data_IF_167804429828
#
_entry.id   IF_167804429828
#
_cell.length_a   1.000
_cell.length_b   1.000
_cell.length_c   1.000
_cell.angle_alpha   90.00
_cell.angle_beta   90.00
_cell.angle_gamma   90.00
#
_symmetry.space_group_name_H-M   'P 1'
#
loop_
_entity.id
_entity.type
_entity.pdbx_description
1 polymer ?
#
# COMPACT_ATOMS: atom_id res chain seq x y z
N UNK A 1 -3.77 14.55 29.61
CA UNK A 1 -3.77 13.69 28.30
C UNK A 1 -2.55 12.50 28.44
N UNK A 2 -2.75 10.97 28.49
CA UNK A 2 -2.03 10.20 28.50
C UNK A 2 -1.22 10.09 27.19
N UNK A 3 -0.04 10.20 26.95
CA UNK A 3 0.72 10.23 25.70
C UNK A 3 0.07 9.38 24.99
N UNK A 4 0.22 8.22 25.47
CA UNK A 4 -0.08 6.85 25.22
C UNK A 4 -1.67 6.81 24.09
N UNK A 5 -2.38 6.61 24.96
CA UNK A 5 -3.86 7.13 24.51
C UNK A 5 -3.80 7.75 23.28
N UNK A 6 -3.09 8.97 23.50
CA UNK A 6 -3.00 9.57 22.52
C UNK A 6 -2.50 9.16 21.06
N UNK A 7 -1.48 8.47 21.21
CA UNK A 7 -0.66 7.28 20.18
C UNK A 7 -1.62 6.39 19.47
N UNK A 8 -2.20 5.82 20.62
CA UNK A 8 -3.34 4.67 19.74
C UNK A 8 -4.38 5.37 19.06
N UNK A 9 -4.91 6.67 19.56
CA UNK A 9 -5.98 7.18 18.85
C UNK A 9 -4.77 7.44 17.08
N UNK A 10 -4.13 8.16 16.90
CA UNK A 10 -3.42 8.75 16.01
C UNK A 10 -2.95 7.52 15.10
N UNK A 11 -2.80 6.09 16.00
CA UNK A 11 -2.19 5.39 15.28
C UNK A 11 -2.82 4.44 13.58
N UNK A 12 -2.39 4.37 12.82
CA UNK A 12 -3.11 3.84 11.83
C UNK A 12 -3.36 2.43 12.10
N UNK A 13 -2.09 1.58 12.77
CA UNK A 13 -3.04 0.56 12.96
C UNK A 13 -3.40 -0.13 14.29
N UNK A 14 -3.77 0.56 15.35
CA UNK A 14 -4.89 0.48 16.35
C UNK A 14 -5.96 0.16 16.11
N UNK A 15 -6.81 -0.88 16.42
CA UNK A 15 -8.02 -1.51 16.34
C UNK A 15 -8.89 -0.68 17.15
N UNK A 16 -8.70 0.44 17.99
CA UNK A 16 -9.42 0.91 19.23
C UNK A 16 -10.50 1.81 18.63
N UNK A 17 -11.69 1.62 19.09
CA UNK A 17 -13.00 3.03 18.42
C UNK A 17 -12.93 3.68 18.23
N UNK A 18 -12.31 4.86 19.49
CA UNK A 18 -11.39 5.80 18.90
C UNK A 18 -10.45 5.99 17.66
N UNK A 19 -9.58 5.08 17.35
CA UNK A 19 -8.47 5.33 15.94
C UNK A 19 -9.19 5.14 15.01
N UNK A 20 -10.00 4.31 15.11
CA UNK A 20 -10.98 4.06 13.50
C UNK A 20 -12.21 5.27 13.99
N UNK A 21 -12.59 5.76 14.67
CA UNK A 21 -13.46 7.21 14.33
C UNK A 21 -12.02 8.86 14.10
N UNK A 22 -10.97 8.44 14.42
CA UNK A 22 -10.20 9.23 13.75
C UNK A 22 -9.90 9.03 12.36
N UNK A 23 -9.40 7.58 12.09
CA UNK A 23 -9.33 7.05 10.55
C UNK A 23 -10.21 7.75 9.86
N UNK A 24 -11.52 7.35 10.35
CA UNK A 24 -12.71 7.88 9.13
C UNK A 24 -12.72 9.14 8.66
N UNK A 25 -12.84 10.38 10.29
CA UNK A 25 -12.77 11.58 9.86
C UNK A 25 -11.75 11.96 8.99
N UNK A 26 -10.32 11.51 9.37
CA UNK A 26 -9.32 11.84 8.20
C UNK A 26 -9.06 11.57 6.95
N UNK A 27 -9.82 10.60 6.66
CA UNK A 27 -10.61 10.21 5.16
C UNK A 27 -11.35 10.82 4.73
N UNK A 28 -12.18 11.45 5.67
CA UNK A 28 -13.62 12.27 4.50
C UNK A 28 -12.42 13.82 4.45
N UNK A 29 -12.23 14.17 5.67
CA UNK A 29 -10.97 15.48 5.56
C UNK A 29 -10.14 15.45 4.46
N UNK A 30 -9.41 14.73 4.10
CA UNK A 30 -8.52 13.90 2.40
C UNK A 30 -9.63 14.39 1.62
N UNK A 31 -10.53 13.17 1.37
CA UNK A 31 -11.58 13.42 0.45
C UNK A 31 -12.05 14.81 -0.03
N UNK A 32 -12.31 15.46 1.18
CA UNK A 32 -13.00 17.09 1.16
C UNK A 32 -11.90 18.67 0.19
N UNK A 33 -10.30 17.66 0.83
CA UNK A 33 -9.19 18.37 0.19
C UNK A 33 -9.22 18.69 -0.77
N UNK A 34 -9.43 17.55 -1.82
CA UNK A 34 -9.54 16.69 -2.98
C UNK A 34 -10.33 17.61 -3.89
N UNK A 35 -11.95 17.06 -3.42
CA UNK A 35 -12.74 17.67 -3.98
C UNK A 35 -12.77 19.29 -3.96
N UNK A 36 -12.32 20.19 -3.02
CA UNK A 36 -11.58 21.15 -3.18
C UNK A 36 -10.43 21.91 -3.84
N UNK A 37 -9.55 21.11 -4.22
CA UNK A 37 -8.87 21.09 -5.00
C UNK A 37 -9.32 21.00 -6.20
N UNK A 38 -9.91 19.69 -6.86
CA UNK A 38 -10.48 19.99 -8.31
C UNK A 38 -11.74 21.01 -8.53
N UNK A 39 -12.83 21.62 -7.51
CA UNK A 39 -13.36 23.03 -7.71
C UNK A 39 -12.46 24.03 -7.89
N UNK A 40 -11.62 24.30 -7.12
CA UNK A 40 -11.14 25.22 -7.54
C UNK A 40 -10.28 25.54 -8.64
N UNK A 41 -9.74 24.54 -9.28
CA UNK A 41 -9.27 24.47 -10.73
C UNK A 41 -10.34 24.53 -11.61
N UNK A 42 -11.00 24.84 -11.62
CA UNK A 42 -12.58 24.44 -12.58
C UNK A 42 -12.51 26.34 -12.48
N UNK A 43 -12.87 27.14 -13.85
CA UNK A 43 -13.05 28.46 -13.65
C UNK A 43 -14.49 28.95 -13.18
N UNK A 44 -15.83 28.12 -13.68
CA UNK A 44 -16.74 28.67 -13.29
C UNK A 44 -16.93 28.41 -11.85
N UNK A 45 -16.56 27.04 -11.27
CA UNK A 45 -16.80 26.93 -9.42
C UNK A 45 -16.13 28.29 -9.36
N UNK A 46 -14.78 28.33 -9.76
CA UNK A 46 -13.58 29.28 -8.38
C UNK A 46 -14.17 30.73 -8.61
N UNK A 47 -15.28 31.30 -9.49
CA UNK A 47 -15.88 32.78 -9.75
C UNK A 47 -16.42 32.70 -8.31
N UNK A 48 -17.72 31.51 -8.80
CA UNK A 48 -18.68 31.27 -8.04
C UNK A 48 -18.65 31.14 -6.44
N UNK A 49 -17.73 30.41 -6.36
CA UNK A 49 -17.46 29.48 -4.76
C UNK A 49 -16.25 30.06 -4.22
N UNK A 50 -15.16 30.96 -4.28
CA UNK A 50 -13.99 31.06 -4.22
C UNK A 50 -13.80 31.49 -2.87
N UNK A 51 -14.90 31.87 -2.22
CA UNK A 51 -14.39 32.94 -0.42
C UNK A 51 -14.86 31.44 0.38
N UNK A 52 -15.72 30.15 -0.56
CA UNK A 52 -16.26 29.37 0.75
C UNK A 52 -14.91 28.00 0.59
N UNK A 53 -14.84 27.73 -0.88
CA UNK A 53 -13.14 27.18 -1.26
C UNK A 53 -12.42 27.51 -0.57
N UNK A 54 -12.08 28.59 -0.30
CA UNK A 54 -10.97 29.20 0.80
C UNK A 54 -11.09 29.25 2.22
N UNK A 55 -12.19 28.79 2.64
CA UNK A 55 -12.37 28.44 4.15
C UNK A 55 -12.18 27.17 4.32
N UNK A 56 -13.23 26.03 3.40
CA UNK A 56 -12.78 24.98 3.48
C UNK A 56 -11.24 24.58 3.34
N UNK A 57 -10.12 25.03 2.39
CA UNK A 57 -9.00 24.72 2.54
C UNK A 57 -8.22 25.01 3.72
N UNK A 58 -8.35 26.22 4.13
CA UNK A 58 -7.82 26.54 5.85
C UNK A 58 -8.85 25.31 6.94
N UNK A 59 -9.36 24.86 6.88
CA UNK A 59 -10.27 24.01 7.86
C UNK A 59 -9.28 22.56 7.33
N UNK A 60 -9.16 22.15 5.76
CA UNK A 60 -8.42 21.06 6.08
C UNK A 60 -6.99 21.44 6.25
N UNK A 61 -6.40 22.25 5.65
CA UNK A 61 -5.14 22.75 5.98
C UNK A 61 -4.32 22.79 7.51
N UNK A 62 -5.48 23.30 8.65
CA UNK A 62 -5.78 23.39 9.83
C UNK A 62 -5.75 22.30 10.42
N UNK A 63 -6.27 21.09 10.06
CA UNK A 63 -6.30 19.90 10.32
C UNK A 63 -5.05 18.99 10.03
N UNK A 64 -4.53 18.83 9.24
CA UNK A 64 -3.15 18.40 8.79
C UNK A 64 -2.30 18.71 9.65
N UNK A 65 -2.25 20.28 9.85
CA UNK A 65 -1.32 21.07 11.04
C UNK A 65 -1.60 20.44 12.48
N UNK A 66 -2.43 20.19 12.65
CA UNK A 66 -2.87 19.80 13.82
C UNK A 66 -2.88 17.90 14.28
N UNK A 67 -2.81 17.32 13.25
CA UNK A 67 -2.56 16.01 13.09
C UNK A 67 -0.86 15.57 13.42
N UNK A 68 -0.32 16.97 12.33
CA UNK A 68 1.04 16.93 12.89
C UNK A 68 1.61 17.10 13.59
N UNK A 69 1.19 18.01 14.68
CA UNK A 69 1.96 18.24 16.24
C UNK A 69 1.23 17.46 16.87
N UNK A 70 -0.33 16.52 16.59
CA UNK A 70 -0.32 15.39 17.64
C UNK A 70 0.47 14.41 17.59
N UNK A 71 0.77 13.82 16.42
CA UNK A 71 1.89 12.65 16.25
C UNK A 71 2.89 13.17 16.62
N UNK A 72 3.44 14.42 16.51
CA UNK A 72 4.83 14.97 16.93
C UNK A 72 5.09 14.88 18.47
N UNK A 73 3.85 15.08 19.45
CA UNK A 73 3.49 15.21 20.93
C UNK A 73 3.61 13.86 20.89
N UNK A 74 2.81 12.93 19.95
CA UNK A 74 2.96 11.46 20.58
C UNK A 74 3.55 10.32 20.22
N UNK A 75 5.22 11.16 19.28
CA UNK A 75 6.02 9.98 18.67
C UNK A 75 6.91 9.51 19.93
N UNK A 76 7.32 10.17 21.19
CA UNK A 76 7.82 9.57 22.43
C UNK A 76 6.90 8.61 22.85
N UNK A 77 5.61 8.33 22.77
CA UNK A 77 5.43 7.23 23.37
C UNK A 77 4.81 5.53 22.06
N UNK A 78 5.72 5.91 20.87
CA UNK A 78 5.91 5.34 20.15
C UNK A 78 6.40 3.72 20.49
N UNK A 79 6.46 2.53 19.89
CA UNK A 79 7.45 1.55 20.25
C UNK A 79 9.05 1.75 20.30
N UNK A 80 9.10 2.75 18.96
CA UNK A 80 10.03 3.07 18.31
C UNK A 80 10.94 4.33 19.50
N UNK A 81 10.15 4.84 19.83
CA UNK A 81 10.36 6.35 20.58
C UNK A 81 10.24 6.30 22.11
N UNK A 82 9.74 5.00 22.87
CA UNK A 82 9.98 4.73 24.13
C UNK A 82 11.43 4.66 24.67
N UNK A 83 12.47 4.09 23.67
CA UNK A 83 13.67 3.94 24.35
C UNK A 83 14.44 4.78 23.93
N UNK A 84 13.79 5.94 23.93
CA UNK A 84 14.84 7.46 23.58
C UNK A 84 13.87 8.00 24.47
N UNK A 85 15.02 9.60 24.74
CA UNK A 85 14.68 10.92 25.44
C UNK A 85 13.73 11.64 24.42
N UNK A 86 12.57 11.97 24.88
CA UNK A 86 11.75 12.58 24.01
C UNK A 86 11.48 13.39 22.93
N UNK A 87 12.74 14.65 23.07
CA UNK A 87 12.87 15.34 21.88
C UNK A 87 13.80 14.67 20.79
N UNK A 88 14.23 13.39 21.08
CA UNK A 88 15.15 12.75 20.00
C UNK A 88 14.20 11.85 19.81
N UNK A 89 13.36 11.18 20.35
CA UNK A 89 11.62 10.53 19.78
C UNK A 89 11.31 11.29 18.68
N UNK A 90 11.22 12.48 19.10
CA UNK A 90 10.12 13.51 18.09
C UNK A 90 11.30 13.66 16.69
N UNK A 91 12.36 14.36 17.21
CA UNK A 91 13.22 14.25 16.16
C UNK A 91 13.56 12.75 15.33
N UNK A 92 13.82 11.80 15.36
CA UNK A 92 13.85 10.87 14.64
C UNK A 92 11.95 10.50 14.00
N UNK A 93 11.30 11.02 14.66
CA UNK A 93 10.08 10.75 13.88
C UNK A 93 9.80 11.60 13.00
N UNK A 94 10.18 12.97 13.45
CA UNK A 94 10.26 13.95 12.03
C UNK A 94 10.83 13.96 10.89
N UNK A 95 12.23 13.26 11.27
CA UNK A 95 12.79 12.72 9.86
C UNK A 95 12.80 11.32 9.12
N UNK A 96 12.04 10.27 9.61
CA UNK A 96 11.24 9.31 9.10
C UNK A 96 10.74 9.82 7.77
N UNK A 97 10.11 8.89 7.15
CA UNK A 97 9.56 9.04 5.79
C UNK A 97 8.24 9.51 6.41
N UNK A 98 7.30 8.68 6.86
CA UNK A 98 5.87 9.24 7.46
C UNK A 98 6.04 10.39 7.83
N UNK A 99 6.77 11.13 8.72
CA UNK A 99 6.79 12.37 9.32
C UNK A 99 7.29 13.20 8.20
N UNK A 100 7.79 12.94 7.29
CA UNK A 100 8.48 13.77 5.94
C UNK A 100 7.36 14.13 5.46
N UNK A 101 6.27 12.70 4.79
CA UNK A 101 5.43 13.35 4.25
C UNK A 101 4.04 14.31 5.27
N UNK A 102 3.60 14.21 6.20
CA UNK A 102 2.95 14.65 6.93
C UNK A 102 3.05 15.76 7.29
N UNK A 103 4.58 16.09 7.26
CA UNK A 103 4.82 17.29 7.09
C UNK A 103 4.71 18.29 5.78
N UNK A 104 5.42 17.25 4.59
CA UNK A 104 4.80 17.61 2.99
C UNK A 104 3.12 18.21 2.81
N UNK A 105 2.55 17.58 3.72
CA UNK A 105 1.44 17.25 3.32
C UNK A 105 0.74 18.85 4.54
N UNK A 106 1.16 19.26 5.69
CA UNK A 106 0.95 20.22 5.89
C UNK A 106 1.97 21.76 5.48
N UNK A 107 2.55 21.97 4.73
CA UNK A 107 2.93 23.02 4.33
C UNK A 107 2.03 23.67 3.01
N UNK A 108 1.26 23.21 2.11
CA UNK A 108 -0.06 24.07 1.93
C UNK A 108 -0.72 24.68 2.42
N UNK A 109 -0.79 24.73 4.04
CA UNK A 109 -1.82 25.35 5.11
C UNK A 109 -0.27 26.71 5.50
N UNK A 110 1.04 26.47 5.41
CA UNK A 110 1.41 27.46 5.91
C UNK A 110 2.14 28.17 5.02
N UNK A 111 1.86 27.73 3.29
CA UNK A 111 1.99 28.60 2.72
C UNK A 111 0.82 29.64 2.15
N UNK A 112 -0.24 28.83 2.59
CA UNK A 112 -1.41 29.78 2.42
C UNK A 112 -1.65 31.46 3.01
N UNK A 113 -0.90 31.28 4.44
CA UNK A 113 -1.11 32.12 5.28
C UNK A 113 -0.65 33.27 4.82
N UNK A 114 1.01 33.40 4.44
CA UNK A 114 1.74 34.64 3.24
C UNK A 114 1.02 34.82 1.56
N UNK A 115 0.60 33.65 0.68
CA UNK A 115 0.45 33.89 -0.70
C UNK A 115 -1.46 33.55 -1.05
N UNK A 116 -1.96 33.21 0.19
CA UNK A 116 -3.67 32.83 -0.26
C UNK A 116 -3.65 31.48 -0.11
N UNK A 117 -4.66 31.12 -0.40
CA UNK A 117 -5.17 29.33 -0.94
C UNK A 117 -4.49 29.09 -2.86
N UNK A 118 -3.64 28.31 -2.74
CA UNK A 118 -3.62 27.82 -3.95
C UNK A 118 -3.39 26.77 -4.20
N UNK A 119 -4.37 26.26 -4.10
CA UNK A 119 -4.97 24.94 -3.73
C UNK A 119 -4.63 23.75 -5.33
N UNK A 120 -4.62 24.45 -6.14
CA UNK A 120 -4.83 23.81 -7.65
C UNK A 120 -3.42 23.32 -7.64
N UNK A 121 -2.31 24.03 -7.11
CA UNK A 121 -0.45 23.08 -7.08
C UNK A 121 -0.26 22.45 -6.02
N UNK A 122 -0.78 22.44 -4.53
CA UNK A 122 -0.49 21.70 -3.57
C UNK A 122 -1.82 21.13 -2.75
N UNK A 123 -2.68 21.25 -3.16
CA UNK A 123 -3.84 20.32 -3.16
C UNK A 123 -3.61 18.57 -3.10
N UNK A 124 -3.08 18.07 -4.16
CA UNK A 124 -2.47 16.93 -4.62
C UNK A 124 -1.76 16.36 -3.47
N UNK A 125 -1.32 16.87 -2.70
CA UNK A 125 -0.11 16.26 -1.85
C UNK A 125 -1.27 15.71 -0.70
N UNK A 126 -2.07 16.24 -0.27
CA UNK A 126 -3.35 15.25 0.47
C UNK A 126 -3.50 13.99 -0.07
N UNK A 127 -3.58 13.98 -1.42
CA UNK A 127 -3.88 12.08 -2.21
C UNK A 127 -2.85 11.33 -1.30
N UNK A 128 -1.35 12.01 -1.02
CA UNK A 128 -0.11 10.98 -0.26
C UNK A 128 -0.90 10.42 1.36
N UNK A 129 -2.01 11.09 2.12
CA UNK A 129 -2.10 10.83 2.89
C UNK A 129 -2.92 9.34 3.32
N UNK A 130 -3.83 9.28 1.89
CA UNK A 130 -4.40 7.76 1.94
C UNK A 130 -3.34 6.64 1.99
N UNK A 131 -1.93 6.87 1.56
CA UNK A 131 -0.92 6.11 1.57
C UNK A 131 -0.92 5.61 2.96
N UNK A 132 -1.01 5.87 3.52
CA UNK A 132 -0.24 5.74 5.10
C UNK A 132 -1.13 4.79 5.99
N UNK A 133 -2.38 4.89 5.07
CA UNK A 133 -3.79 4.25 6.21
C UNK A 133 -4.39 3.22 5.48
N UNK A 134 -3.40 2.95 4.32
CA UNK A 134 -4.33 1.72 3.43
C UNK A 134 -2.99 0.59 3.64
N UNK A 135 -3.57 -0.71 4.38
CA UNK A 135 -2.74 -1.78 4.55
C UNK A 135 -2.57 -2.85 3.39
N UNK A 136 -2.61 -2.55 1.74
CA UNK A 136 -2.96 -2.51 1.03
C UNK A 136 -1.27 -2.10 0.46
N UNK A 137 -1.66 -0.84 0.15
CA UNK A 137 -0.07 0.27 -0.17
C UNK A 137 0.72 -0.37 0.87
N UNK A 138 0.91 -0.66 1.65
CA UNK A 138 1.73 -0.45 2.71
C UNK A 138 2.22 -2.42 2.90
N UNK A 139 1.74 -3.21 2.01
CA UNK A 139 2.11 -4.33 1.54
C UNK A 139 2.90 -4.26 0.49
N UNK A 140 2.38 -3.56 -0.80
CA UNK A 140 3.27 -3.18 -2.07
C UNK A 140 4.20 -2.53 -1.95
N UNK A 141 4.70 -1.43 -0.65
CA UNK A 141 5.90 -1.01 -0.18
C UNK A 141 6.49 -1.89 0.42
N UNK A 142 6.30 -3.05 0.90
CA UNK A 142 7.41 -3.95 1.54
C UNK A 142 7.56 -5.18 0.19
N UNK A 143 6.78 -5.28 -0.96
CA UNK A 143 7.04 -6.04 -2.16
C UNK A 143 8.12 -5.45 -3.20
N UNK A 144 8.19 -4.12 -3.01
CA UNK A 144 8.77 -3.16 -3.93
C UNK A 144 10.18 -3.33 -3.03
N UNK A 145 10.56 -2.87 -1.76
CA UNK A 145 11.56 -3.13 -1.31
C UNK A 145 11.98 -4.14 -0.92
N UNK A 146 11.86 -5.69 -1.01
CA UNK A 146 11.83 -6.65 -1.41
C UNK A 146 12.55 -7.46 -2.44
N UNK A 147 11.94 -6.56 -3.51
CA UNK A 147 11.79 -7.02 -5.13
C UNK A 147 13.03 -5.92 -5.46
N UNK A 148 13.69 -4.94 -4.58
CA UNK A 148 14.00 -4.25 -5.11
C UNK A 148 15.45 -3.82 -6.40
N UNK A 149 16.19 -4.98 -6.26
CA UNK A 149 16.86 -5.67 -7.15
C UNK A 149 16.85 -5.87 -8.07
N UNK A 150 15.95 -6.82 -8.33
CA UNK A 150 15.49 -7.35 -9.09
C UNK A 150 14.06 -6.20 -10.22
N UNK A 151 13.60 -5.48 -9.66
CA UNK A 151 13.04 -3.96 -10.22
C UNK A 151 13.92 -3.19 -10.57
N UNK A 152 14.97 -2.68 -10.30
CA UNK A 152 16.44 -1.92 -10.43
C UNK A 152 16.83 -2.70 -11.66
N UNK A 153 16.61 -4.07 -11.85
CA UNK A 153 17.89 -4.43 -12.91
C UNK A 153 16.54 -4.72 -14.38
N UNK A 154 14.97 -4.88 -14.03
CA UNK A 154 14.64 -4.88 -14.83
C UNK A 154 14.28 -3.25 -15.50
N UNK A 155 14.19 -2.01 -14.48
CA UNK A 155 14.32 -0.84 -14.72
C UNK A 155 15.43 -0.77 -15.83
N UNK A 156 16.72 -1.00 -15.29
CA UNK A 156 18.06 -0.81 -15.79
C UNK A 156 18.64 -1.73 -17.83
N UNK A 157 17.69 -2.61 -18.09
CA UNK A 157 17.18 -3.37 -18.58
C UNK A 157 16.72 -2.49 -19.63
N UNK A 158 15.49 -2.14 -19.67
CA UNK A 158 14.15 -1.51 -19.82
C UNK A 158 15.09 0.23 -20.65
N UNK A 159 15.56 0.40 -19.72
CA UNK A 159 16.56 2.12 -19.68
C UNK A 159 17.33 1.49 -21.00
N UNK A 160 18.73 0.72 -21.13
CA UNK A 160 18.88 0.05 -22.10
C UNK A 160 18.71 0.11 -23.22
N UNK A 161 17.86 -1.06 -23.57
CA UNK A 161 17.10 -1.23 -24.51
C UNK A 161 16.33 -0.04 -25.36
N UNK A 162 16.01 0.94 -24.68
CA UNK A 162 15.39 2.21 -24.90
C UNK A 162 16.24 2.89 -25.94
N UNK A 163 16.95 3.24 -24.94
CA UNK A 163 18.11 3.96 -25.83
C UNK A 163 18.73 3.50 -26.55
N UNK A 164 18.92 2.08 -26.94
CA UNK A 164 19.50 1.54 -28.22
C UNK A 164 18.64 1.78 -29.23
N UNK A 165 17.14 1.33 -28.75
CA UNK A 165 16.41 1.14 -29.90
C UNK A 165 16.41 2.54 -30.43
N UNK A 166 16.07 3.79 -29.47
CA UNK A 166 15.93 5.11 -30.37
C UNK A 166 16.94 5.48 -30.71
N UNK A 167 18.07 4.89 -30.19
CA UNK A 167 19.33 5.60 -31.64
C UNK A 167 19.26 4.90 -32.09
N UNK A 168 18.77 3.18 -32.68
CA UNK A 168 18.79 3.53 -34.04
C UNK A 168 18.05 3.85 -35.45
N UNK A 169 16.27 3.66 -34.44
CA UNK A 169 15.42 4.61 -34.99
C UNK A 169 15.78 6.26 -35.64
N UNK A 170 16.97 6.70 -34.68
CA UNK A 170 17.50 8.05 -35.28
C UNK A 170 18.07 7.76 -36.50
N UNK A 171 19.11 6.81 -36.05
CA UNK A 171 19.67 6.55 -37.82
C UNK A 171 19.33 5.94 -38.53
N UNK A 172 18.00 5.59 -38.80
CA UNK A 172 17.37 4.93 -39.84
C UNK A 172 16.36 5.61 -40.25
N UNK A 173 15.92 6.85 -39.38
CA UNK A 173 14.14 7.37 -39.91
C UNK A 173 14.67 8.71 -39.81
N UNK A 174 16.04 9.42 -39.62
CA UNK A 174 16.33 10.96 -39.91
C UNK A 174 16.32 11.76 -40.51
N UNK A 175 16.77 11.02 -41.82
CA UNK A 175 16.74 11.26 -42.92
C UNK A 175 14.79 11.17 -44.14
N UNK A 176 14.33 10.47 -43.66
CA UNK A 176 12.82 9.98 -43.95
C UNK A 176 11.84 10.91 -43.43
N UNK A 177 12.15 11.30 -42.11
CA UNK A 177 11.36 11.61 -41.17
C UNK A 177 12.06 12.54 -39.98
N UNK A 178 12.78 14.06 -40.65
CA UNK A 178 13.45 14.89 -39.36
C UNK A 178 12.74 15.44 -38.62
N UNK A 179 11.37 15.30 -38.76
CA UNK A 179 10.44 15.95 -37.26
C UNK A 179 10.41 15.00 -36.25
N UNK A 180 10.24 14.15 -36.58
CA UNK A 180 9.93 13.25 -35.68
C UNK A 180 11.56 12.44 -34.82
N UNK A 181 11.90 11.90 -35.95
CA UNK A 181 13.54 11.46 -35.68
C UNK A 181 14.68 12.04 -35.78
N UNK A 182 14.71 13.34 -35.81
CA UNK A 182 15.83 14.43 -35.70
C UNK A 182 16.53 14.43 -34.63
N UNK A 183 16.29 14.04 -33.78
CA UNK A 183 17.34 13.50 -32.76
C UNK A 183 17.09 12.45 -31.70
N UNK A 184 18.00 11.84 -30.82
CA UNK A 184 17.76 10.90 -30.40
C UNK A 184 16.69 10.85 -29.00
N UNK A 185 17.02 12.13 -28.77
CA UNK A 185 15.81 12.48 -27.53
C UNK A 185 14.17 12.77 -28.00
N UNK A 186 14.33 12.79 -29.10
CA UNK A 186 12.98 13.43 -29.83
C UNK A 186 12.46 10.92 -30.35
N UNK A 187 13.39 10.50 -30.61
CA UNK A 187 13.21 9.32 -31.10
C UNK A 187 12.75 8.53 -30.08
N UNK A 188 13.46 9.39 -28.69
CA UNK A 188 13.06 8.49 -26.94
C UNK A 188 11.50 8.45 -27.28
N UNK A 189 11.02 9.88 -27.29
CA UNK A 189 9.29 9.72 -27.00
C UNK A 189 8.40 8.17 -27.79
N UNK A 190 9.28 8.33 -29.14
CA UNK A 190 8.78 7.18 -30.10
C UNK A 190 9.04 5.81 -29.34
N UNK A 191 10.03 5.82 -28.61
CA UNK A 191 10.56 4.23 -28.09
C UNK A 191 10.01 4.01 -26.59
N UNK A 192 9.91 5.07 -25.45
CA UNK A 192 8.73 5.08 -24.61
C UNK A 192 7.70 4.63 -25.34
N UNK A 193 6.67 5.30 -25.68
CA UNK A 193 5.12 5.24 -26.14
C UNK A 193 5.20 3.47 -27.07
N UNK A 194 5.74 3.22 -27.67
CA UNK A 194 6.12 1.89 -28.14
C UNK A 194 6.73 0.77 -27.36
N UNK A 195 7.25 1.10 -26.66
CA UNK A 195 7.91 -0.02 -25.47
C UNK A 195 6.70 -0.07 -24.68
N UNK A 196 6.18 0.82 -24.10
CA UNK A 196 5.35 0.58 -23.34
C UNK A 196 3.51 0.05 -23.49
N UNK A 197 3.76 0.07 -25.03
CA UNK A 197 2.43 -0.80 -25.60
C UNK A 197 1.38 0.93 -25.56
N UNK A 198 1.58 1.71 -25.29
CA UNK A 198 1.11 3.16 -25.50
C UNK A 198 0.44 3.41 -27.04
N UNK A 199 1.21 3.84 -28.16
CA UNK A 199 0.76 3.68 -29.41
C UNK A 199 0.21 4.55 -29.45
N UNK A 200 0.33 5.94 -28.87
CA UNK A 200 -0.51 6.92 -29.51
C UNK A 200 -0.40 7.25 -31.32
N UNK A 201 0.13 6.61 -31.67
CA UNK A 201 0.10 6.44 -33.27
C UNK A 201 0.36 8.01 -34.15
N UNK A 202 0.85 8.93 -33.44
CA UNK A 202 1.75 10.59 -33.62
C UNK A 202 2.71 10.05 -34.34
N UNK A 203 3.80 9.48 -33.79
CA UNK A 203 5.37 9.15 -34.41
C UNK A 203 5.25 7.89 -34.79
N UNK A 204 5.62 7.35 -36.25
CA UNK A 204 5.62 6.19 -36.75
C UNK A 204 7.16 6.26 -37.63
N UNK A 205 7.57 5.44 -37.82
CA UNK A 205 8.89 4.83 -38.83
C UNK A 205 8.12 4.80 -39.88
N UNK A 206 9.12 5.09 -40.85
CA UNK A 206 8.45 5.36 -42.17
C UNK A 206 9.19 4.32 -43.03
N UNK A 207 10.46 4.07 -42.61
CA UNK A 207 11.17 3.78 -43.49
C UNK A 207 11.18 1.72 -43.34
N UNK A 208 11.56 0.75 -44.33
CA UNK A 208 11.07 -0.41 -43.82
C UNK A 208 12.23 -1.24 -42.77
N UNK A 209 13.72 -0.53 -42.67
CA UNK A 209 14.30 -0.99 -41.70
C UNK A 209 13.59 -0.42 -39.72
N UNK A 210 13.35 0.49 -40.24
CA UNK A 210 12.33 1.30 -38.75
C UNK A 210 11.32 0.66 -38.44
N UNK A 211 10.65 0.28 -39.36
CA UNK A 211 9.22 -0.82 -39.21
C UNK A 211 9.76 -1.85 -38.71
N UNK A 212 10.60 -2.63 -38.95
CA UNK A 212 11.11 -4.39 -38.39
C UNK A 212 11.39 -4.17 -37.13
N UNK A 213 12.60 -2.52 -37.12
CA UNK A 213 12.82 -1.81 -35.47
C UNK A 213 11.64 -1.91 -34.63
N UNK A 214 10.79 -1.59 -35.01
CA UNK A 214 9.36 -0.85 -34.13
C UNK A 214 9.00 -2.85 -34.05
N UNK A 215 9.00 -3.49 -35.11
CA UNK A 215 8.18 -4.62 -34.58
C UNK A 215 8.74 -5.67 -33.49
N UNK A 216 10.16 -5.22 -33.34
CA UNK A 216 11.23 -6.17 -32.44
C UNK A 216 10.99 -5.65 -31.12
N UNK A 217 10.85 -4.09 -31.31
CA UNK A 217 10.74 -3.33 -29.86
C UNK A 217 9.36 -3.69 -28.98
N UNK A 218 8.56 -3.78 -29.81
CA UNK A 218 7.32 -4.18 -29.46
C UNK A 218 7.07 -5.28 -29.06
N UNK A 219 7.72 -6.56 -29.19
CA UNK A 219 7.72 -7.84 -28.45
C UNK A 219 8.26 -7.55 -27.38
N UNK A 220 9.51 -6.95 -27.22
CA UNK A 220 10.70 -6.38 -26.73
C UNK A 220 10.05 -5.86 -24.89
N UNK A 221 9.17 -4.92 -25.77
CA UNK A 221 8.51 -4.02 -24.53
C UNK A 221 7.14 -4.78 -23.77
N UNK A 222 6.49 -6.06 -24.78
CA UNK A 222 5.60 -6.72 -23.86
C UNK A 222 6.67 -7.62 -22.72
N UNK A 223 7.72 -8.15 -23.02
CA UNK A 223 8.61 -8.87 -22.30
C UNK A 223 8.91 -8.38 -20.84
N UNK A 224 9.81 -7.22 -20.97
CA UNK A 224 9.88 -6.30 -19.87
C UNK A 224 8.47 -6.28 -19.03
N UNK A 225 7.50 -5.87 -19.82
CA UNK A 225 5.70 -5.44 -18.87
C UNK A 225 5.90 -6.75 -17.97
N UNK A 226 5.99 -8.37 -18.82
CA UNK A 226 5.20 -9.45 -18.22
C UNK A 226 6.70 -9.82 -17.18
N UNK A 227 7.74 -9.17 -17.24
CA UNK A 227 8.75 -9.61 -16.21
C UNK A 227 8.62 -8.25 -14.76
N UNK A 228 8.29 -7.09 -15.06
CA UNK A 228 7.54 -6.46 -13.91
C UNK A 228 6.43 -6.85 -13.17
N UNK A 229 5.25 -7.44 -14.17
CA UNK A 229 4.60 -7.69 -13.57
C UNK A 229 4.50 -9.28 -12.69
N UNK A 230 5.59 -9.89 -13.43
CA UNK A 230 5.69 -10.93 -12.63
C UNK A 230 6.43 -10.65 -11.70
N UNK A 231 7.35 -10.40 -11.06
CA UNK A 231 8.19 -9.97 -9.91
C UNK A 231 6.97 -9.33 -8.80
N UNK A 232 6.07 -8.54 -9.35
CA UNK A 232 5.35 -7.62 -8.41
C UNK A 232 4.21 -8.53 -8.15
N UNK A 233 4.22 -9.70 -9.22
CA UNK A 233 2.88 -10.49 -8.40
C UNK A 233 3.69 -11.99 -7.50
N UNK A 234 4.43 -12.38 -7.74
CA UNK A 234 5.05 -13.18 -7.11
C UNK A 234 5.91 -12.59 -5.58
N UNK A 235 6.37 -11.54 -5.19
CA UNK A 235 6.47 -10.64 -4.45
C UNK A 235 4.81 -11.00 -3.58
N UNK A 236 4.21 -10.24 -4.04
CA UNK A 236 2.69 -9.96 -3.45
C UNK A 236 2.48 -11.53 -2.90
N UNK A 237 2.54 -12.62 -3.53
CA UNK A 237 1.97 -14.01 -3.59
C UNK A 237 3.06 -14.65 -2.29
N UNK A 238 4.27 -13.79 -1.90
CA UNK A 238 5.07 -14.30 -0.80
C UNK A 238 4.74 -13.35 0.56
N UNK A 239 4.50 -12.27 0.01
CA UNK A 239 3.91 -11.63 1.31
C UNK A 239 2.62 -11.51 2.26
N UNK A 240 1.91 -12.54 0.75
CA UNK A 240 0.61 -12.84 1.30
C UNK A 240 0.66 -14.25 2.42
N UNK A 241 1.70 -15.60 1.72
CA UNK A 241 2.01 -16.67 2.31
C UNK A 241 3.06 -16.46 4.05
N UNK A 242 3.74 -15.15 4.29
CA UNK A 242 4.05 -14.78 4.61
C UNK A 242 2.98 -14.69 6.09
N UNK A 243 2.37 -13.83 5.82
CA UNK A 243 1.12 -13.09 6.67
C UNK A 243 0.45 -14.16 6.99
N UNK A 244 -0.06 -15.36 5.84
CA UNK A 244 -0.58 -16.26 6.41
C UNK A 244 0.12 -17.62 7.61
N UNK A 245 1.09 -18.20 7.11
CA UNK A 245 2.48 -18.38 8.10
C UNK A 245 2.27 -18.07 9.68
N UNK A 246 2.70 -16.31 9.81
CA UNK A 246 2.32 -15.68 10.97
C UNK A 246 1.28 -15.92 11.97
N UNK A 247 -0.05 -15.86 10.87
CA UNK A 247 -1.13 -15.76 11.69
C UNK A 247 -1.33 -17.44 12.03
N UNK A 248 -1.03 -18.05 11.10
CA UNK A 248 -1.41 -19.57 11.64
C UNK A 248 -0.26 -20.42 12.67
N UNK A 249 0.74 -20.05 12.90
CA UNK A 249 2.09 -19.79 13.87
C UNK A 249 1.54 -18.74 14.83
N UNK A 250 1.19 -18.30 15.54
CA UNK A 250 0.73 -17.22 16.33
C UNK A 250 -0.60 -18.05 16.92
N UNK A 251 -1.62 -18.73 15.90
CA UNK A 251 -2.84 -19.30 16.50
C UNK A 251 -2.16 -21.08 17.09
N UNK A 252 -1.30 -21.59 16.90
CA UNK A 252 -0.62 -22.77 17.43
C UNK A 252 -0.25 -22.31 18.79
N UNK A 253 1.02 -21.45 18.48
CA UNK A 253 1.58 -21.11 19.59
C UNK A 253 1.18 -20.76 21.23
N UNK A 254 -0.49 -19.83 20.67
CA UNK A 254 -0.99 -20.21 21.57
C UNK A 254 -2.04 -20.86 22.33
N UNK A 255 -1.78 -22.24 21.79
CA UNK A 255 -2.72 -23.37 22.48
C UNK A 255 -1.58 -23.81 23.24
N UNK A 256 -2.46 -24.32 24.81
CA UNK A 256 -1.32 -24.81 25.82
C UNK A 256 -0.47 -26.25 25.55
N UNK A 257 -1.40 -26.77 24.14
CA UNK A 257 -0.97 -28.27 24.25
C UNK A 257 0.43 -28.25 23.53
N UNK A 258 1.08 -27.36 22.91
CA UNK A 258 2.33 -26.96 21.79
C UNK A 258 3.07 -25.98 22.56
N UNK A 259 2.86 -25.16 23.80
CA UNK A 259 3.80 -24.65 24.68
C UNK A 259 5.12 -25.44 25.15
N UNK A 260 5.46 -25.99 25.49
CA UNK A 260 6.79 -27.06 25.58
C UNK A 260 7.18 -27.73 24.43
N UNK A 261 6.77 -27.24 23.07
CA UNK A 261 6.98 -27.83 21.95
C UNK A 261 8.84 -26.82 21.54
N UNK A 262 9.81 -27.20 20.95
CA UNK A 262 10.49 -25.76 20.13
C UNK A 262 10.08 -25.61 19.18
N UNK A 263 10.40 -24.21 18.58
CA UNK A 263 9.60 -23.06 17.63
C UNK A 263 10.19 -24.03 16.18
N UNK A 264 10.84 -25.31 16.18
CA UNK A 264 10.92 -26.19 14.69
C UNK A 264 9.92 -27.06 14.29
N UNK A 265 9.21 -27.26 15.80
CA UNK A 265 7.90 -28.39 15.58
C UNK A 265 6.80 -27.64 15.29
N UNK A 266 6.79 -26.09 16.14
CA UNK A 266 5.70 -25.29 15.59
C UNK A 266 5.56 -25.03 14.48
N UNK A 267 6.68 -24.78 13.84
CA UNK A 267 6.62 -24.22 12.35
C UNK A 267 6.23 -25.14 10.99
N UNK A 268 6.47 -26.73 11.44
CA UNK A 268 6.13 -27.71 11.04
C UNK A 268 4.66 -27.87 10.86
N UNK A 269 4.11 -28.00 11.91
CA UNK A 269 2.57 -27.80 12.63
C UNK A 269 2.10 -26.69 11.46
N UNK A 270 2.71 -25.45 11.85
CA UNK A 270 1.92 -24.40 11.05
C UNK A 270 2.00 -24.54 9.98
N UNK A 271 2.88 -24.66 9.15
CA UNK A 271 3.02 -25.20 7.47
C UNK A 271 1.81 -26.20 7.37
N UNK A 272 1.74 -27.18 8.05
CA UNK A 272 0.14 -27.97 7.64
C UNK A 272 -1.36 -28.06 7.86
N UNK A 273 -1.58 -26.64 8.50
CA UNK A 273 -2.64 -26.18 8.75
C UNK A 273 -3.17 -25.44 7.56
N UNK A 274 -4.37 -25.59 7.31
CA UNK A 274 -5.23 -25.18 6.55
C UNK A 274 -6.22 -24.26 6.81
N UNK A 275 -6.17 -23.05 6.06
CA UNK A 275 -7.50 -22.09 6.60
C UNK A 275 -9.14 -22.69 6.31
N UNK A 276 -9.53 -22.79 6.90
CA UNK A 276 -11.01 -22.70 6.54
C UNK A 276 -12.05 -21.52 7.03
N UNK A 277 -12.79 -21.00 6.16
CA UNK A 277 -13.52 -20.13 6.70
C UNK A 277 -15.27 -21.19 6.36
N UNK A 278 -16.01 -20.43 7.40
CA UNK A 278 -17.10 -20.93 7.68
C UNK A 278 -18.30 -19.67 7.21
N UNK A 279 -19.37 -19.67 7.10
CA UNK A 279 -20.17 -18.61 7.16
C UNK A 279 -21.01 -18.74 8.54
N UNK A 280 -21.68 -17.95 9.36
CA UNK A 280 -22.59 -17.75 10.26
C UNK A 280 -23.77 -18.88 10.04
N UNK A 281 -23.78 -19.85 10.85
CA UNK A 281 -24.50 -21.47 10.90
C UNK A 281 -24.46 -22.13 10.20
N UNK A 282 -23.20 -22.47 9.67
CA UNK A 282 -22.69 -23.79 9.08
C UNK A 282 -22.19 -24.85 10.44
N UNK A 283 -22.36 -25.96 10.47
CA UNK A 283 -22.35 -27.24 11.24
C UNK A 283 -20.58 -27.61 10.43
N UNK A 284 -19.80 -27.24 11.38
CA UNK A 284 -18.25 -27.49 11.01
C UNK A 284 -18.11 -28.90 11.52
N UNK A 285 -18.73 -29.81 12.10
CA UNK A 285 -18.60 -31.03 12.49
C UNK A 285 -20.04 -31.70 13.53
N UNK A 286 -19.72 -32.39 12.64
CA UNK A 286 -20.71 -33.53 13.81
C UNK A 286 -21.19 -35.02 14.38
N UNK A 287 -21.10 -34.86 16.15
CA UNK A 287 -21.56 -36.17 16.77
C UNK A 287 -21.64 -37.43 16.03
N UNK A 288 -20.58 -38.28 16.33
CA UNK A 288 -20.74 -39.75 15.61
C UNK A 288 -20.40 -39.81 14.18
N UNK A 289 -19.82 -38.93 13.54
CA UNK A 289 -19.10 -38.77 12.62
C UNK A 289 -17.54 -39.26 12.47
N UNK A 290 -16.44 -39.91 12.06
CA UNK A 290 -15.40 -40.43 12.03
C UNK A 290 -14.13 -39.13 12.04
N UNK A 291 -13.88 -38.60 12.96
CA UNK A 291 -12.98 -37.33 13.22
C UNK A 291 -11.42 -37.93 12.77
N UNK A 292 -11.21 -37.40 11.63
CA UNK A 292 -9.55 -37.14 11.43
C UNK A 292 -8.59 -36.20 11.54
N UNK A 293 -9.17 -34.71 12.31
CA UNK A 293 -8.83 -33.51 12.44
C UNK A 293 -9.25 -33.10 13.73
N UNK A 294 -8.05 -31.94 14.17
CA UNK A 294 -8.90 -30.66 14.52
C UNK A 294 -8.70 -29.30 14.21
N UNK A 295 -9.44 -28.65 14.74
CA UNK A 295 -9.69 -27.12 14.69
C UNK A 295 -9.10 -25.96 15.62
N UNK A 296 -8.42 -25.22 15.05
CA UNK A 296 -8.24 -24.22 15.87
C UNK A 296 -8.92 -23.00 15.42
N UNK A 297 -9.54 -22.12 16.20
CA UNK A 297 -10.31 -20.98 16.00
C UNK A 297 -9.50 -19.40 15.72
N UNK A 298 -9.38 -19.11 14.66
CA UNK A 298 -8.23 -18.05 14.49
C UNK A 298 -9.00 -16.84 14.69
N UNK A 299 -10.21 -16.29 14.39
CA UNK A 299 -11.56 -15.56 13.86
C UNK A 299 -13.02 -16.00 14.52
N UNK A 300 -13.52 -15.32 15.11
CA UNK A 300 -15.28 -15.52 15.29
C UNK A 300 -15.58 -16.28 16.65
N UNK A 301 -16.64 -16.50 16.20
CA UNK A 301 -17.11 -17.80 17.65
C UNK A 301 -17.89 -19.15 16.80
N UNK A 302 -17.44 -20.03 17.95
CA UNK A 302 -17.79 -21.99 17.16
C UNK A 302 -19.00 -21.72 18.40
N UNK A 303 -19.94 -21.95 18.19
CA UNK A 303 -21.00 -22.51 19.54
C UNK A 303 -21.13 -24.56 19.50
N UNK A 304 -20.02 -25.40 20.42
CA UNK A 304 -20.63 -26.69 20.86
C UNK A 304 -21.54 -27.06 21.64
N UNK A 305 -22.27 -27.58 20.65
CA UNK A 305 -23.55 -28.54 21.93
C UNK A 305 -23.62 -29.70 21.93
N UNK A 306 -23.37 -29.92 23.43
CA UNK A 306 -23.16 -31.15 24.34
C UNK A 306 -24.53 -31.27 24.77
N UNK A 307 -24.83 -32.73 25.45
CA UNK A 307 -26.04 -32.98 25.51
C UNK A 307 -26.16 -32.52 26.38
N UNK A 308 -25.69 -32.07 27.77
CA UNK A 308 -26.27 -31.53 28.78
C UNK A 308 -25.90 -29.64 29.04
N UNK A 309 -24.84 -29.11 27.51
CA UNK A 309 -24.90 -27.42 27.38
C UNK A 309 -24.07 -27.45 26.22
N UNK A 310 -23.96 -26.23 26.44
CA UNK A 310 -23.40 -25.21 24.97
C UNK A 310 -22.55 -24.47 25.25
N UNK A 311 -20.91 -24.80 24.71
CA UNK A 311 -19.94 -24.08 25.04
C UNK A 311 -19.77 -23.60 23.85
N UNK A 312 -19.37 -21.98 24.12
CA UNK A 312 -18.70 -20.71 22.75
C UNK A 312 -17.36 -20.98 23.08
N UNK A 313 -16.46 -20.90 21.96
CA UNK A 313 -15.10 -20.67 21.78
C UNK A 313 -15.13 -19.84 20.97
N UNK A 314 -13.92 -19.19 20.98
CA UNK A 314 -13.66 -18.09 20.44
C UNK A 314 -12.00 -18.45 20.03
N UNK A 315 -11.49 -16.48 19.32
CA UNK A 315 -10.05 -16.97 19.35
C UNK A 315 -9.07 -17.90 19.89
N UNK A 316 -8.26 -18.36 19.55
CA UNK A 316 -7.06 -19.07 20.26
C UNK A 316 -7.61 -20.30 20.96
N UNK A 317 -8.59 -20.15 21.21
CA UNK A 317 -9.41 -22.27 21.64
C UNK A 317 -9.10 -23.07 20.37
N UNK A 318 -9.64 -24.43 20.26
CA UNK A 318 -8.93 -25.35 19.67
C UNK A 318 -10.69 -26.41 19.78
N UNK A 319 -10.66 -27.19 18.83
CA UNK A 319 -11.99 -28.22 19.38
C UNK A 319 -11.76 -29.61 18.32
N UNK A 320 -11.71 -30.57 19.07
CA UNK A 320 -11.90 -31.66 17.99
C UNK A 320 -10.28 -33.06 18.53
N UNK A 321 -9.71 -32.21 19.44
CA UNK A 321 -8.52 -32.48 19.69
C UNK A 321 -8.71 -34.51 20.38
N UNK A 322 -9.97 -34.36 20.98
CA UNK A 322 -10.34 -36.31 21.24
C UNK A 322 -10.75 -37.20 19.84
N UNK A 323 -10.62 -36.08 18.73
CA UNK A 323 -10.66 -37.24 17.79
C UNK A 323 -9.61 -37.72 17.31
N UNK A 324 -8.75 -36.87 17.84
CA UNK A 324 -7.05 -37.46 17.46
C UNK A 324 -6.59 -37.99 18.33
N UNK A 325 -6.87 -38.70 19.52
CA UNK A 325 -6.32 -39.26 20.77
C UNK A 325 -7.27 -40.75 20.13
#
# INVERSE_FOLDING_TARGET
MNLRLLYDIVDPDSPDPPARLFRVVHHTIVAAGIAIMLAETAPPVQAEYGPVLAVGFYIVAAFFCAEYILRLVAAPASPTGEHYRPLRARFLWATSLGGLFDLVSALPGIIAIEQGPSVGLFGFVWTFKYIRYSPGLAALGRVVGNARQALLSVLLGFAIVLLTASSIAYLLERDANPEAFGSIPAALWWGIVTMTTTGYGDVVPQTVGGRVLAGTVMIGGILVFALWAGILANGYAEELRRREFLRTWELVAKVPFFRNIGAALIAEVARLLRPRDYPPGVVVMRRGQAGDCMYFIAEGEVEVQLPSQRIYLGPGQFVGELALL
#
